data_IF_893422201434
#
_entry.id   IF_893422201434
#
_cell.length_a   1.000
_cell.length_b   1.000
_cell.length_c   1.000
_cell.angle_alpha   90.00
_cell.angle_beta   90.00
_cell.angle_gamma   90.00
#
_symmetry.space_group_name_H-M   'P 1'
#
loop_
_entity.id
_entity.type
_entity.pdbx_description
1 polymer ?
#
# COMPACT_ATOMS: atom_id res chain seq x y z
N UNK A 1 -12.83 -58.06 28.49
CA UNK A 1 -12.48 -57.78 29.98
C UNK A 1 -11.58 -58.06 30.71
N UNK A 2 -10.88 -57.18 31.79
CA UNK A 2 -9.63 -56.37 31.73
C UNK A 2 -8.99 -56.62 32.65
N UNK A 3 -7.37 -56.43 32.75
CA UNK A 3 -7.25 -55.98 34.16
C UNK A 3 -5.55 -55.46 33.64
N UNK A 4 -5.70 -53.72 34.29
CA UNK A 4 -5.11 -53.21 35.31
C UNK A 4 -2.68 -52.91 34.90
N UNK A 5 -2.40 -51.88 35.63
CA UNK A 5 -2.65 -51.10 36.67
C UNK A 5 -1.30 -50.03 36.81
N UNK A 6 -1.22 -48.85 37.26
CA UNK A 6 -0.81 -48.10 38.14
C UNK A 6 0.95 -47.30 37.74
N UNK A 7 1.59 -46.83 37.93
CA UNK A 7 1.05 -45.58 38.23
C UNK A 7 2.80 -44.74 38.58
N UNK A 8 2.96 -43.75 38.73
CA UNK A 8 4.01 -42.29 39.15
C UNK A 8 4.26 -41.45 38.33
N UNK A 9 3.36 -40.62 38.71
CA UNK A 9 4.02 -39.19 39.20
C UNK A 9 5.09 -38.26 38.99
N UNK A 10 4.91 -37.11 38.87
CA UNK A 10 5.69 -35.86 38.72
C UNK A 10 5.21 -34.31 38.38
N UNK A 11 4.71 -33.19 38.68
CA UNK A 11 3.89 -32.44 38.61
C UNK A 11 5.09 -31.09 38.47
N UNK A 12 4.72 -30.17 37.62
CA UNK A 12 4.99 -28.45 37.77
C UNK A 12 5.19 -28.14 36.42
N UNK A 13 3.94 -27.42 35.62
CA UNK A 13 3.71 -25.73 36.46
C UNK A 13 2.39 -25.50 36.19
N UNK A 14 1.52 -25.02 37.28
CA UNK A 14 0.20 -24.80 36.93
C UNK A 14 0.78 -23.25 37.22
N UNK A 15 0.23 -22.34 36.06
CA UNK A 15 0.34 -21.06 36.11
C UNK A 15 -0.78 -20.39 37.50
N UNK A 16 -0.08 -19.80 38.00
CA UNK A 16 -1.22 -18.62 39.35
C UNK A 16 -0.87 -17.40 39.22
N UNK A 17 -1.33 -16.29 38.52
CA UNK A 17 -0.76 -15.09 39.19
C UNK A 17 -2.30 -14.40 39.07
N UNK A 18 -3.05 -14.42 40.36
CA UNK A 18 -4.32 -13.66 40.64
C UNK A 18 -4.63 -12.17 39.82
N UNK A 19 -5.50 -11.83 39.57
CA UNK A 19 -5.98 -10.05 39.44
C UNK A 19 -6.07 -9.67 41.17
N UNK A 20 -6.20 -8.22 40.87
CA UNK A 20 -6.55 -7.19 41.56
C UNK A 20 -7.43 -6.29 40.83
N UNK A 21 -9.00 -6.35 41.19
CA UNK A 21 -9.85 -5.60 40.74
C UNK A 21 -9.49 -3.93 41.51
N UNK A 22 -10.38 -3.15 40.82
CA UNK A 22 -10.69 -1.76 41.26
C UNK A 22 -9.73 -0.29 41.34
N UNK A 23 -9.89 0.62 40.62
CA UNK A 23 -10.99 1.35 40.38
C UNK A 23 -10.81 2.96 39.39
N UNK A 24 -11.31 3.45 38.43
CA UNK A 24 -11.53 4.38 37.95
C UNK A 24 -11.01 5.59 38.49
N UNK A 25 -10.68 5.89 37.47
CA UNK A 25 -10.15 7.65 37.22
C UNK A 25 -10.46 8.11 35.55
N UNK A 26 -11.33 9.37 35.57
CA UNK A 26 -11.89 9.60 34.00
C UNK A 26 -11.29 10.73 34.05
N UNK A 27 -11.35 11.12 32.18
CA UNK A 27 -10.96 12.13 31.78
C UNK A 27 -9.59 12.46 31.12
N UNK A 28 -9.72 12.08 29.53
CA UNK A 28 -9.38 13.18 29.09
C UNK A 28 -9.75 12.06 27.18
N UNK A 29 -10.29 12.59 27.01
CA UNK A 29 -11.15 12.12 25.22
C UNK A 29 -10.20 13.14 24.75
N UNK A 30 -9.31 13.12 23.74
CA UNK A 30 -8.63 13.99 22.85
C UNK A 30 -10.41 13.41 21.74
N UNK A 31 -11.25 14.54 21.53
CA UNK A 31 -12.24 15.10 20.33
C UNK A 31 -10.93 15.19 19.35
N UNK A 32 -10.44 15.05 18.76
CA UNK A 32 -9.47 15.06 17.73
C UNK A 32 -10.16 14.96 16.25
N UNK A 33 -11.00 15.16 15.25
CA UNK A 33 -11.54 15.35 14.23
C UNK A 33 -10.29 14.79 13.14
N UNK A 34 -11.15 14.36 12.13
CA UNK A 34 -10.34 13.75 11.08
C UNK A 34 -9.86 12.04 10.77
N UNK A 35 -10.40 11.12 10.48
CA UNK A 35 -9.75 9.86 10.89
C UNK A 35 -7.89 9.78 10.29
N UNK A 36 -7.50 9.42 10.86
CA UNK A 36 -5.74 9.17 10.81
C UNK A 36 -5.47 9.10 9.01
N UNK A 37 -4.53 10.13 8.54
CA UNK A 37 -4.28 9.96 7.01
C UNK A 37 -4.03 8.70 6.98
N UNK A 38 -4.51 7.61 5.87
CA UNK A 38 -3.74 6.58 5.39
C UNK A 38 -2.32 6.60 5.58
N UNK A 39 -1.63 6.14 6.04
CA UNK A 39 0.31 6.03 5.77
C UNK A 39 0.37 5.83 4.30
N UNK A 40 1.09 6.41 3.53
CA UNK A 40 1.29 5.77 2.38
C UNK A 40 1.98 4.28 2.42
N UNK A 41 1.63 3.70 1.59
CA UNK A 41 2.46 1.99 1.67
C UNK A 41 3.48 1.82 0.69
N UNK A 42 4.20 2.99 1.34
CA UNK A 42 5.50 3.11 0.59
C UNK A 42 6.45 2.20 0.27
N UNK A 43 6.49 0.54 0.91
CA UNK A 43 7.05 -0.24 1.12
C UNK A 43 6.60 -1.32 0.32
N UNK A 44 5.33 -0.60 -0.69
CA UNK A 44 4.69 -2.26 -1.73
C UNK A 44 5.57 -1.19 -2.87
N UNK A 45 5.84 0.25 -3.18
CA UNK A 45 6.43 0.64 -4.49
C UNK A 45 8.13 -0.04 -3.92
N UNK A 46 8.52 -0.36 -5.18
CA UNK A 46 9.70 -0.62 -5.51
C UNK A 46 10.72 0.20 -5.37
N UNK A 47 10.21 0.89 -6.64
CA UNK A 47 10.68 2.32 -6.82
C UNK A 47 9.93 3.94 -6.41
N UNK A 48 10.69 4.54 -6.08
CA UNK A 48 10.42 6.15 -6.05
C UNK A 48 9.72 7.02 -7.04
N UNK A 49 8.25 7.33 -7.01
CA UNK A 49 7.62 7.72 -8.18
C UNK A 49 7.68 9.36 -8.40
N UNK A 50 7.92 9.82 -9.48
CA UNK A 50 7.42 11.36 -9.19
C UNK A 50 6.58 11.39 -10.11
N UNK A 51 5.84 12.71 -9.38
CA UNK A 51 4.66 12.91 -9.91
C UNK A 51 5.04 14.30 -10.97
N UNK A 52 4.61 13.59 -12.05
CA UNK A 52 5.41 14.51 -12.90
C UNK A 52 4.23 14.15 -14.42
N UNK A 53 3.71 15.28 -14.87
CA UNK A 53 2.75 15.47 -16.25
C UNK A 53 2.88 15.86 -17.02
N UNK A 54 3.47 15.19 -18.07
CA UNK A 54 3.67 14.82 -19.37
C UNK A 54 2.62 14.70 -20.31
N UNK A 55 2.66 15.31 -21.48
CA UNK A 55 1.74 14.96 -22.54
C UNK A 55 2.40 13.37 -23.23
N UNK A 56 1.74 12.55 -23.79
CA UNK A 56 2.20 11.16 -23.98
C UNK A 56 1.41 11.11 -25.49
N UNK A 57 1.98 10.54 -26.52
CA UNK A 57 1.23 9.87 -27.33
C UNK A 57 1.34 8.41 -26.99
N UNK A 58 0.41 7.75 -27.08
CA UNK A 58 0.48 5.97 -26.86
C UNK A 58 0.14 5.51 -28.40
N UNK A 59 0.62 4.05 -28.86
CA UNK A 59 0.81 3.37 -29.77
C UNK A 59 0.19 2.48 -29.74
N UNK A 60 -0.62 1.72 -29.87
CA UNK A 60 -1.40 0.16 -29.75
C UNK A 60 -1.77 -0.38 -30.88
N UNK A 61 -2.46 -1.23 -31.01
CA UNK A 61 -3.40 -2.09 -31.67
C UNK A 61 -4.64 -1.17 -32.51
N UNK A 62 -5.18 -0.56 -31.79
CA UNK A 62 -6.26 0.28 -32.16
C UNK A 62 -5.91 1.70 -32.58
N UNK A 63 -4.55 2.08 -32.78
CA UNK A 63 -3.76 3.33 -32.97
C UNK A 63 -3.70 3.76 -31.81
N UNK A 64 -2.77 5.65 -32.50
CA UNK A 64 -2.12 6.48 -31.43
C UNK A 64 -3.59 7.26 -31.01
N UNK A 65 -2.80 7.17 -29.37
CA UNK A 65 -4.16 8.14 -28.65
C UNK A 65 -3.60 8.63 -27.61
N UNK A 66 -3.19 10.46 -27.74
CA UNK A 66 -3.06 11.36 -26.64
C UNK A 66 -3.21 10.55 -25.20
N UNK A 67 -2.37 11.37 -24.57
CA UNK A 67 -2.63 10.98 -22.99
C UNK A 67 -1.66 11.99 -21.90
N UNK A 68 -1.63 11.54 -20.85
CA UNK A 68 -0.90 12.15 -20.08
C UNK A 68 -0.22 11.28 -18.57
N UNK A 69 0.78 11.20 -18.29
CA UNK A 69 1.29 10.71 -17.50
C UNK A 69 0.72 11.23 -16.20
N UNK A 70 0.62 10.59 -14.75
CA UNK A 70 0.18 10.77 -13.73
C UNK A 70 1.75 10.49 -12.61
N UNK A 71 2.31 9.63 -12.89
CA UNK A 71 3.52 9.90 -12.50
C UNK A 71 4.63 8.73 -12.80
N UNK A 72 5.79 8.90 -12.69
CA UNK A 72 7.14 7.89 -13.58
C UNK A 72 7.72 7.00 -12.71
N UNK A 73 8.43 5.96 -12.50
CA UNK A 73 9.61 5.50 -11.84
C UNK A 73 10.00 4.99 -12.93
N UNK A 74 11.26 4.12 -11.88
CA UNK A 74 12.62 3.19 -12.91
C UNK A 74 11.68 2.17 -13.38
N UNK A 75 10.32 1.79 -13.00
CA UNK A 75 9.81 0.63 -13.06
C UNK A 75 8.74 0.57 -13.65
N UNK A 76 8.31 1.80 -14.15
CA UNK A 76 6.92 2.22 -15.44
C UNK A 76 6.64 3.30 -14.82
N UNK A 77 5.31 3.62 -15.37
CA UNK A 77 4.20 5.11 -15.43
C UNK A 77 2.98 4.65 -15.16
N UNK A 78 2.35 5.65 -14.56
CA UNK A 78 0.77 5.49 -14.52
C UNK A 78 0.40 6.86 -16.15
N UNK A 79 -0.29 6.40 -16.82
CA UNK A 79 -0.76 6.88 -17.81
C UNK A 79 -2.25 7.11 -17.50
N UNK A 80 -2.87 8.46 -17.90
CA UNK A 80 -4.31 9.13 -17.76
C UNK A 80 -4.90 9.13 -19.31
N UNK A 81 -5.41 8.45 -20.20
CA UNK A 81 -5.87 8.69 -21.80
C UNK A 81 -7.29 8.04 -21.55
N UNK A 82 -7.95 8.63 -23.00
CA UNK A 82 -9.37 8.33 -22.93
C UNK A 82 -9.32 7.61 -23.95
N UNK A 83 -9.25 6.05 -23.46
CA UNK A 83 -9.24 4.41 -24.25
C UNK A 83 -8.71 3.56 -23.08
N UNK A 84 -10.13 2.22 -23.25
CA UNK A 84 -9.69 1.04 -23.07
C UNK A 84 -8.69 0.26 -23.08
N UNK A 85 -7.61 -0.41 -22.32
CA UNK A 85 -6.65 -1.09 -22.43
C UNK A 85 -6.81 -2.29 -21.45
N UNK A 86 -6.96 -3.82 -22.45
CA UNK A 86 -6.68 -4.62 -21.42
C UNK A 86 -5.50 -5.36 -21.27
N UNK A 87 -5.66 -5.71 -19.88
CA UNK A 87 -4.56 -5.94 -18.60
C UNK A 87 -3.63 -6.48 -19.88
N UNK A 88 -2.25 -6.86 -19.81
CA UNK A 88 -1.16 -7.49 -20.83
C UNK A 88 -0.94 -6.86 -22.09
N UNK A 89 -1.81 -5.98 -22.59
CA UNK A 89 -1.87 -5.56 -23.63
C UNK A 89 -0.75 -4.94 -23.64
N UNK A 90 0.40 -5.15 -24.73
CA UNK A 90 1.80 -4.51 -25.20
C UNK A 90 1.60 -2.52 -25.48
N UNK A 91 1.88 -1.93 -24.77
CA UNK A 91 1.69 -0.68 -25.68
C UNK A 91 3.27 0.29 -25.55
N UNK A 92 3.29 0.86 -26.48
CA UNK A 92 4.58 1.65 -26.82
C UNK A 92 4.09 3.04 -26.79
N UNK A 93 4.94 4.09 -26.13
CA UNK A 93 4.62 5.36 -25.62
C UNK A 93 5.76 6.34 -25.83
N UNK A 94 5.23 8.01 -26.37
CA UNK A 94 6.61 8.53 -26.49
C UNK A 94 6.35 9.70 -25.41
N UNK A 95 6.83 9.93 -24.00
CA UNK A 95 6.83 10.72 -23.43
C UNK A 95 7.61 12.19 -23.88
N UNK A 96 7.06 13.50 -23.90
CA UNK A 96 7.91 14.15 -24.18
C UNK A 96 7.90 15.70 -23.40
N UNK A 97 9.47 15.78 -22.79
CA UNK A 97 9.60 16.77 -21.73
C UNK A 97 10.10 17.77 -22.12
N UNK A 98 9.81 19.19 -22.01
CA UNK A 98 9.93 20.65 -22.60
C UNK A 98 10.64 21.05 -21.16
N UNK A 99 11.69 21.41 -21.76
CA UNK A 99 12.55 22.07 -20.82
C UNK A 99 12.15 23.47 -21.21
N UNK A 100 11.37 23.93 -20.14
CA UNK A 100 11.28 25.99 -20.26
C UNK A 100 12.03 26.28 -18.99
N UNK A 101 13.01 27.05 -19.76
CA UNK A 101 14.57 27.75 -19.89
C UNK A 101 13.55 29.04 -19.36
N UNK A 102 13.71 29.52 -17.64
CA UNK A 102 13.01 30.96 -17.77
C UNK A 102 14.38 31.92 -17.60
N UNK A 103 14.64 32.40 -18.56
CA UNK A 103 15.54 33.83 -18.89
C UNK A 103 15.88 34.71 -17.44
N UNK A 104 16.26 34.37 -16.91
CA UNK A 104 16.34 36.08 -16.07
C UNK A 104 16.69 36.90 -16.63
#
# INVERSE_FOLDING_TARGET
MPKNGQSGEGPSDGKESASPVASKEMIAQPNSQNPPRRKPYTDMQSAARFPIKLPVEVKSKSGNRPGETQNISANGVLLQMDAEMPVGSLVDFTATCSLIAKAE
#
